data_IF_050115723079
#
_entry.id   IF_050115723079
#
_cell.length_a   1.000
_cell.length_b   1.000
_cell.length_c   1.000
_cell.angle_alpha   90.00
_cell.angle_beta   90.00
_cell.angle_gamma   90.00
#
_symmetry.space_group_name_H-M   'P 1'
#
loop_
_entity.id
_entity.type
_entity.pdbx_description
1 polymer ?
#
# COMPACT_ATOMS: atom_id res chain seq x y z
N UNK A 1 -17.19 3.84 12.58
CA UNK A 1 -16.46 3.07 11.50
C UNK A 1 -15.11 1.83 12.24
N UNK A 2 -15.14 0.64 11.96
CA UNK A 2 -14.32 0.02 12.45
C UNK A 2 -12.76 0.20 12.14
N UNK A 3 -11.99 0.18 13.18
CA UNK A 3 -10.31 0.32 12.19
C UNK A 3 -10.16 -1.26 11.41
N UNK A 4 -9.07 -1.14 10.11
CA UNK A 4 -8.80 -2.03 9.72
C UNK A 4 -8.18 -3.26 10.81
N UNK A 5 -7.42 -2.65 11.67
CA UNK A 5 -6.71 -3.19 12.54
C UNK A 5 -7.22 -3.90 13.99
N UNK A 6 -8.69 -4.08 13.72
CA UNK A 6 -9.45 -4.64 14.35
C UNK A 6 -9.54 -5.85 13.98
N UNK A 7 -9.07 -6.56 13.03
CA UNK A 7 -9.55 -7.45 12.66
C UNK A 7 -8.35 -8.02 12.38
N UNK A 8 -7.15 -7.05 11.65
CA UNK A 8 -6.09 -7.33 10.48
C UNK A 8 -5.27 -8.01 12.13
N UNK A 9 -4.96 -7.11 13.53
CA UNK A 9 -4.42 -7.60 14.22
C UNK A 9 -4.87 -8.79 14.56
N UNK A 10 -6.18 -8.82 16.14
CA UNK A 10 -5.87 -10.51 15.82
C UNK A 10 -5.90 -11.65 15.17
N UNK A 11 -5.57 -11.39 13.57
CA UNK A 11 -5.25 -12.14 12.85
C UNK A 11 -3.96 -12.41 13.14
N UNK A 12 -2.80 -11.38 12.84
CA UNK A 12 -1.43 -11.24 13.09
C UNK A 12 -1.08 -11.99 14.67
N UNK A 13 -1.63 -11.17 15.54
CA UNK A 13 -1.41 -12.24 16.84
C UNK A 13 -1.48 -13.76 17.10
N UNK A 14 -2.91 -14.00 16.59
CA UNK A 14 -2.82 -15.91 16.28
C UNK A 14 -1.86 -16.17 15.73
N UNK A 15 -0.88 -15.74 14.98
CA UNK A 15 -0.24 -16.92 13.85
C UNK A 15 0.89 -17.49 14.71
N UNK A 16 1.29 -18.67 14.90
CA UNK A 16 2.16 -19.49 15.56
C UNK A 16 3.77 -19.37 14.97
N UNK A 17 3.59 -18.16 13.86
CA UNK A 17 4.93 -18.17 13.59
C UNK A 17 4.79 -16.76 13.29
N UNK A 18 6.58 -16.64 13.12
CA UNK A 18 6.54 -14.57 12.65
C UNK A 18 6.24 -14.39 11.65
N UNK A 19 5.10 -13.64 11.93
CA UNK A 19 4.29 -13.12 10.37
C UNK A 19 4.86 -12.13 9.60
N UNK A 20 4.71 -12.78 9.05
CA UNK A 20 5.53 -12.57 7.04
C UNK A 20 4.22 -11.21 6.29
N UNK A 21 4.58 -9.81 5.96
CA UNK A 21 3.98 -8.54 5.64
C UNK A 21 4.75 -8.16 4.90
N UNK A 22 3.97 -7.91 3.81
CA UNK A 22 4.29 -7.04 2.49
C UNK A 22 3.47 -5.93 2.41
N UNK A 23 4.26 -4.17 2.80
CA UNK A 23 3.53 -3.01 2.73
C UNK A 23 3.93 -2.16 1.49
N UNK A 24 2.63 -1.73 0.53
CA UNK A 24 3.11 -1.00 -0.80
C UNK A 24 2.44 0.26 -0.31
N UNK A 25 3.52 1.51 -0.16
CA UNK A 25 2.86 2.82 0.28
C UNK A 25 2.93 2.74 1.59
N UNK A 26 3.91 2.91 2.55
CA UNK A 26 4.35 3.14 3.79
C UNK A 26 4.08 4.27 4.34
N UNK A 27 4.72 5.31 4.09
CA UNK A 27 4.30 6.93 4.40
C UNK A 27 5.03 7.15 5.17
N UNK A 28 4.37 7.54 6.45
CA UNK A 28 5.45 7.91 7.80
C UNK A 28 5.81 6.26 8.27
N UNK A 29 4.94 5.36 8.11
CA UNK A 29 4.85 4.34 9.15
C UNK A 29 4.34 4.12 9.93
N UNK A 30 3.42 5.43 10.45
CA UNK A 30 2.08 4.82 11.01
C UNK A 30 1.17 3.52 10.99
N UNK A 31 0.61 3.32 9.91
CA UNK A 31 0.48 2.15 9.81
C UNK A 31 1.24 0.79 9.93
N UNK A 32 2.41 0.90 9.76
CA UNK A 32 3.79 -0.08 10.06
C UNK A 32 3.84 -0.35 11.47
N UNK A 33 4.04 0.33 11.92
CA UNK A 33 4.56 0.36 13.61
C UNK A 33 3.27 -0.09 14.28
N UNK A 34 1.67 -0.07 13.98
CA UNK A 34 0.57 -0.30 14.44
C UNK A 34 0.94 -1.68 14.02
N UNK A 35 1.29 -2.11 12.80
CA UNK A 35 1.13 -3.51 11.93
C UNK A 35 2.17 -4.60 12.98
N UNK A 36 3.45 -4.02 13.18
CA UNK A 36 4.15 -4.55 13.57
C UNK A 36 4.12 -4.89 15.27
N UNK A 37 3.42 -3.61 15.69
CA UNK A 37 3.01 -3.38 17.31
C UNK A 37 2.35 -4.87 17.64
N UNK A 38 1.26 -5.39 16.49
CA UNK A 38 0.21 -6.39 16.95
C UNK A 38 0.68 -7.40 16.68
N UNK A 39 1.90 -7.74 16.52
CA UNK A 39 2.62 -8.57 16.16
C UNK A 39 2.83 -9.80 17.22
N UNK A 40 2.71 -10.57 17.46
CA UNK A 40 3.22 -11.54 19.24
C UNK A 40 4.68 -11.96 18.55
N UNK A 41 5.18 -12.16 17.66
CA UNK A 41 6.55 -12.34 17.08
C UNK A 41 7.15 -11.52 16.25
N UNK A 42 8.27 -11.19 16.06
CA UNK A 42 8.57 -9.92 15.66
C UNK A 42 8.64 -10.11 13.87
N UNK A 43 7.95 -9.73 13.13
CA UNK A 43 7.34 -9.78 11.71
C UNK A 43 9.23 -9.91 10.75
N UNK A 44 8.61 -11.06 9.42
CA UNK A 44 9.49 -10.65 8.31
C UNK A 44 9.04 -9.45 7.83
N UNK A 45 9.21 -8.53 7.50
CA UNK A 45 8.36 -7.10 6.91
C UNK A 45 9.24 -6.80 5.85
N UNK A 46 8.66 -6.24 4.81
CA UNK A 46 9.11 -5.88 3.24
C UNK A 46 8.27 -4.50 3.07
N UNK A 47 9.08 -3.27 2.84
CA UNK A 47 8.19 -2.06 2.91
C UNK A 47 8.52 -1.18 1.70
N UNK A 48 7.87 -0.50 0.65
CA UNK A 48 7.78 -0.04 -0.42
C UNK A 48 7.76 1.92 -0.09
N UNK A 49 8.25 2.87 -0.15
CA UNK A 49 8.11 4.13 -0.04
C UNK A 49 8.66 4.90 -1.22
N UNK A 50 8.04 5.21 -2.31
CA UNK A 50 8.90 6.15 -3.27
C UNK A 50 9.18 7.10 -3.04
N UNK A 51 8.13 8.05 -1.97
CA UNK A 51 8.50 9.54 -1.95
C UNK A 51 10.17 9.61 -0.82
N UNK A 52 11.00 10.59 -1.67
CA UNK A 52 12.27 10.43 -1.00
C UNK A 52 11.77 11.31 0.51
N UNK A 53 10.98 12.04 0.81
CA UNK A 53 10.49 12.59 1.94
C UNK A 53 9.47 12.03 2.89
N UNK A 54 9.40 11.03 2.71
CA UNK A 54 8.23 9.87 3.69
C UNK A 54 9.24 8.73 3.73
N UNK A 55 10.31 8.12 2.88
CA UNK A 55 11.40 7.55 2.59
C UNK A 55 12.18 8.12 4.09
N UNK A 56 12.25 9.20 4.20
CA UNK A 56 13.82 10.04 5.04
C UNK A 56 12.85 9.71 6.53
N UNK A 57 11.56 9.54 6.53
CA UNK A 57 11.35 9.84 8.22
C UNK A 57 11.03 8.84 8.54
N UNK A 58 10.68 7.24 7.23
CA UNK A 58 10.93 6.14 7.95
C UNK A 58 12.27 5.32 8.34
N UNK A 59 13.16 6.06 7.76
CA UNK A 59 14.66 6.11 8.29
C UNK A 59 14.93 6.18 9.94
N UNK A 60 14.13 7.61 9.68
CA UNK A 60 14.58 8.52 11.19
C UNK A 60 13.32 7.67 12.21
N UNK A 61 12.73 7.17 11.93
CA UNK A 61 11.95 5.91 12.87
C UNK A 61 12.24 5.08 13.11
N UNK A 62 13.49 4.00 12.41
CA UNK A 62 13.45 3.08 12.47
C UNK A 62 13.21 1.91 11.27
N UNK A 63 12.56 2.33 10.75
CA UNK A 63 12.04 1.78 9.46
C UNK A 63 13.11 1.56 8.34
N UNK A 64 13.33 0.28 7.75
CA UNK A 64 14.03 0.12 6.77
C UNK A 64 13.16 -0.46 5.39
N UNK A 65 12.72 1.06 4.63
CA UNK A 65 11.84 0.83 3.74
C UNK A 65 12.74 0.76 2.42
N UNK A 66 12.76 0.29 1.47
CA UNK A 66 12.74 0.22 -0.07
C UNK A 66 12.74 1.96 -0.45
N UNK A 67 13.33 2.73 -0.95
CA UNK A 67 12.60 4.29 -2.01
C UNK A 67 12.87 3.65 -3.17
N UNK A 68 11.61 3.21 -3.21
CA UNK A 68 11.16 2.65 -4.71
C UNK A 68 9.48 2.19 -4.59
N UNK A 69 9.28 2.72 -6.05
CA UNK A 69 7.71 2.38 -6.12
C UNK A 69 7.50 0.83 -6.48
N UNK A 70 6.35 0.54 -6.11
CA UNK A 70 6.13 -0.99 -6.39
C UNK A 70 5.09 -1.04 -8.27
N UNK A 71 5.73 -1.83 -8.61
CA UNK A 71 5.76 -1.41 -10.37
C UNK A 71 5.84 -2.84 -10.61
N UNK A 72 5.63 -2.88 -11.97
CA UNK A 72 5.41 -4.26 -13.38
C UNK A 72 6.94 -4.15 -13.45
N UNK A 73 7.48 -3.27 -13.44
CA UNK A 73 9.52 -3.79 -14.16
C UNK A 73 10.13 -2.72 -13.20
N UNK A 74 11.44 -2.92 -13.01
CA UNK A 74 12.26 -2.17 -12.66
C UNK A 74 12.48 -0.93 -13.93
N UNK A 75 12.40 0.11 -13.11
CA UNK A 75 13.20 1.34 -13.99
C UNK A 75 13.39 2.72 -13.14
N UNK A 76 12.85 3.60 -13.98
CA UNK A 76 12.61 5.02 -13.38
C UNK A 76 11.48 5.13 -13.68
N UNK A 77 10.72 6.17 -13.10
CA UNK A 77 9.18 6.68 -13.31
C UNK A 77 8.84 8.46 -12.43
N UNK A 78 8.54 9.27 -13.01
CA UNK A 78 8.08 10.14 -12.79
C UNK A 78 7.03 10.11 -11.15
N UNK A 79 7.52 10.20 -9.93
CA UNK A 79 6.32 10.46 -8.79
C UNK A 79 5.80 12.06 -8.85
N UNK A 80 4.80 11.81 -8.76
CA UNK A 80 3.65 13.36 -8.61
C UNK A 80 3.70 13.44 -7.10
N UNK A 81 4.62 14.51 -6.41
CA UNK A 81 4.14 14.70 -5.13
C UNK A 81 3.47 15.65 -4.65
N UNK A 82 2.82 14.82 -3.98
CA UNK A 82 1.49 15.75 -2.89
C UNK A 82 1.74 16.87 -2.10
N UNK A 83 1.68 17.57 -1.82
CA UNK A 83 1.90 19.02 -0.59
C UNK A 83 0.15 19.11 -0.46
N UNK A 84 0.36 20.26 0.26
CA UNK A 84 -0.51 20.99 1.25
C UNK A 84 -0.50 21.13 2.38
N UNK A 85 -1.50 21.60 2.90
CA UNK A 85 -1.90 20.94 4.48
C UNK A 85 -3.44 20.85 4.77
N UNK A 86 -3.44 19.10 5.33
CA UNK A 86 -4.42 18.84 5.86
C UNK A 86 -5.25 19.49 6.46
N UNK A 87 -6.92 19.75 6.16
CA UNK A 87 -7.68 20.43 7.03
C UNK A 87 -8.08 19.90 8.30
N UNK A 88 -7.37 20.46 9.58
CA UNK A 88 -7.95 20.55 10.61
C UNK A 88 -6.84 19.56 11.63
N UNK A 89 -5.38 20.33 10.80
CA UNK A 89 -4.10 19.22 10.96
C UNK A 89 -3.22 20.74 11.54
N UNK A 90 -2.43 21.07 12.49
CA UNK A 90 -1.80 22.25 12.64
C UNK A 90 -0.68 21.84 12.25
N UNK A 91 -0.25 22.37 10.90
CA UNK A 91 0.95 22.41 9.79
C UNK A 91 1.16 21.33 9.18
N UNK A 92 0.72 20.03 9.13
CA UNK A 92 0.83 18.99 9.28
C UNK A 92 0.97 18.93 7.35
N UNK A 93 2.32 19.02 6.89
CA UNK A 93 2.61 18.90 5.28
C UNK A 93 2.01 17.48 5.12
N UNK A 94 0.88 17.46 3.77
CA UNK A 94 0.33 16.39 3.07
C UNK A 94 0.93 15.62 1.95
N UNK A 95 1.92 14.35 2.46
CA UNK A 95 3.18 13.39 1.50
C UNK A 95 1.70 12.75 1.21
N UNK A 96 0.77 11.98 1.77
CA UNK A 96 0.40 10.71 1.51
C UNK A 96 -0.72 10.35 0.57
N UNK A 97 -0.45 11.88 -0.10
CA UNK A 97 -1.37 11.20 -1.59
C UNK A 97 -0.52 11.29 -2.69
N UNK A 98 1.04 11.25 -2.84
CA UNK A 98 2.29 11.08 -3.44
C UNK A 98 2.14 9.52 -4.41
N UNK A 99 1.98 9.64 -6.03
CA UNK A 99 1.99 8.45 -6.82
C UNK A 99 2.61 8.82 -7.75
N UNK A 100 2.98 7.81 -8.54
CA UNK A 100 3.33 7.16 -10.17
C UNK A 100 2.37 7.31 -10.79
N UNK A 101 1.09 6.84 -10.55
CA UNK A 101 0.05 7.25 -11.49
C UNK A 101 -0.42 9.19 -11.61
N UNK A 102 -0.74 9.07 -12.68
CA UNK A 102 -1.45 10.59 -12.73
C UNK A 102 -2.81 11.31 -11.44
N UNK A 103 -2.19 12.22 -10.98
CA UNK A 103 -3.66 12.62 -10.40
C UNK A 103 -4.54 13.45 -10.87
N UNK A 104 -5.99 12.83 -11.23
CA UNK A 104 -7.21 13.56 -11.81
C UNK A 104 -8.06 14.16 -11.44
N UNK A 105 -8.52 13.08 -10.11
CA UNK A 105 -9.96 13.66 -9.61
C UNK A 105 -9.56 14.56 -8.21
N UNK A 106 -8.64 14.01 -7.99
CA UNK A 106 -7.75 14.01 -6.65
C UNK A 106 -8.01 15.92 -5.92
N UNK A 107 -7.77 16.28 -7.17
CA UNK A 107 -7.63 17.78 -6.85
C UNK A 107 -8.95 18.79 -6.61
N UNK A 108 -10.37 17.70 -7.45
CA UNK A 108 -11.51 18.56 -7.45
C UNK A 108 -11.90 17.79 -5.92
N UNK A 109 -11.63 16.60 -5.18
CA UNK A 109 -12.17 15.98 -4.41
C UNK A 109 -11.36 17.15 -2.87
N UNK A 110 -9.80 17.50 -3.32
CA UNK A 110 -9.10 17.61 -1.85
C UNK A 110 -8.39 19.02 -2.28
N UNK A 111 -8.98 20.35 -2.98
CA UNK A 111 -8.75 21.22 -3.05
C UNK A 111 -7.54 21.82 -2.58
N UNK A 112 -7.34 21.64 -1.13
CA UNK A 112 -6.24 21.83 -0.30
C UNK A 112 -4.84 20.86 -0.45
N UNK A 113 -4.87 19.58 -1.49
CA UNK A 113 -3.96 19.17 -2.09
C UNK A 113 -2.97 19.75 -2.97
N UNK A 114 -1.91 19.76 -3.73
CA UNK A 114 -1.87 20.31 -4.81
C UNK A 114 0.12 19.25 -5.43
N UNK A 115 -0.36 18.83 -6.76
CA UNK A 115 0.79 18.26 -7.41
C UNK A 115 1.84 19.35 -7.84
N UNK A 116 2.15 20.24 -7.28
CA UNK A 116 2.99 21.41 -8.20
C UNK A 116 4.28 20.68 -8.44
N UNK A 117 4.92 19.88 -7.48
CA UNK A 117 6.44 18.81 -7.91
C UNK A 117 6.14 17.60 -8.56
N UNK A 118 7.02 17.22 -8.85
CA UNK A 118 7.56 15.83 -9.56
C UNK A 118 9.22 15.34 -8.95
N UNK A 119 9.36 14.19 -9.03
CA UNK A 119 10.45 14.02 -9.35
C UNK A 119 10.88 12.44 -9.70
N UNK A 120 12.54 12.15 -10.13
CA UNK A 120 12.10 10.60 -10.66
C UNK A 120 12.53 9.82 -9.56
N UNK A 121 12.15 8.81 -9.58
CA UNK A 121 12.12 7.10 -8.57
C UNK A 121 12.30 6.42 -8.95
N UNK A 122 13.19 5.60 -8.21
CA UNK A 122 13.40 3.58 -8.96
C UNK A 122 11.98 3.43 -8.67
N UNK A 123 11.74 2.31 -9.54
CA UNK A 123 10.40 1.29 -9.74
C UNK A 123 11.03 0.08 -9.29
N UNK A 124 10.31 -1.07 -8.23
CA UNK A 124 10.52 -2.51 -8.49
C UNK A 124 9.43 -3.41 -8.73
N UNK A 125 9.80 -4.55 -8.66
CA UNK A 125 8.53 -5.94 -8.83
C UNK A 125 9.00 -6.37 -7.10
N UNK A 126 7.60 -6.14 -7.12
CA UNK A 126 7.74 -7.13 -5.72
C UNK A 126 8.28 -8.47 -5.83
N UNK A 127 7.72 -9.14 -6.52
CA UNK A 127 7.93 -10.70 -6.87
C UNK A 127 9.46 -10.79 -7.76
N UNK A 128 10.27 -9.81 -7.77
CA UNK A 128 11.84 -9.43 -7.61
C UNK A 128 13.12 -9.71 -6.46
N UNK A 129 11.63 -9.26 -5.26
CA UNK A 129 12.53 -9.35 -3.93
C UNK A 129 12.01 -9.94 -2.51
N UNK A 130 10.62 -10.38 -2.76
CA UNK A 130 10.03 -10.97 -1.68
C UNK A 130 10.34 -12.74 -2.47
N UNK A 131 11.02 -13.43 -1.36
CA UNK A 131 11.62 -14.80 -1.77
C UNK A 131 10.13 -15.59 -2.13
N UNK A 132 10.58 -16.07 -3.48
CA UNK A 132 8.94 -17.10 -3.79
C UNK A 132 8.62 -18.19 -2.91
N UNK A 133 9.99 -18.70 -2.00
CA UNK A 133 9.51 -19.74 -0.87
C UNK A 133 8.53 -19.20 0.23
N UNK A 134 8.74 -18.23 0.49
CA UNK A 134 8.20 -17.39 1.66
C UNK A 134 6.63 -17.60 1.02
N UNK A 135 5.64 -17.65 2.49
CA UNK A 135 4.15 -17.44 1.89
C UNK A 135 4.35 -15.89 2.66
N UNK A 136 2.99 -15.41 2.41
CA UNK A 136 2.91 -14.28 2.94
C UNK A 136 1.49 -13.82 3.49
N UNK A 137 1.27 -13.73 5.05
CA UNK A 137 0.13 -13.42 5.88
C UNK A 137 -0.55 -12.27 5.64
N UNK A 138 0.02 -11.19 5.49
CA UNK A 138 -0.66 -10.17 4.74
C UNK A 138 0.23 -9.09 3.73
N UNK A 139 -0.51 -8.70 2.73
CA UNK A 139 -0.22 -7.92 2.01
C UNK A 139 -0.95 -6.40 2.10
N UNK A 140 -0.50 -5.07 2.91
CA UNK A 140 -1.20 -3.99 3.00
C UNK A 140 -0.74 -3.24 1.58
N UNK A 141 -1.94 -2.66 0.78
CA UNK A 141 -1.31 -2.05 -0.38
C UNK A 141 -2.21 -0.12 -0.41
N UNK A 142 -1.08 0.67 -0.27
CA UNK A 142 -1.68 2.09 -0.49
C UNK A 142 -1.05 2.83 -1.01
N UNK A 143 -1.11 2.57 -2.31
CA UNK A 143 -0.37 3.09 -3.56
C UNK A 143 -1.24 4.28 -4.49
N UNK A 144 -1.75 4.54 -4.14
CA UNK A 144 -2.43 6.16 -4.38
C UNK A 144 -2.50 5.78 -6.07
N UNK A 145 -3.53 4.91 -6.18
CA UNK A 145 -3.91 4.67 -7.73
C UNK A 145 -3.03 3.59 -8.35
N UNK A 146 -2.12 3.62 -7.73
CA UNK A 146 -0.96 2.26 -8.71
C UNK A 146 -1.07 1.13 -8.58
N UNK A 147 -2.18 0.47 -8.05
CA UNK A 147 -2.07 -0.62 -8.04
C UNK A 147 -2.62 -1.57 -9.00
N UNK A 148 -2.68 -1.34 -10.28
CA UNK A 148 -2.34 -2.15 -11.65
C UNK A 148 -1.03 -2.21 -11.86
N UNK A 149 -0.37 -1.05 -11.98
CA UNK A 149 0.83 -2.09 -12.04
C UNK A 149 1.85 -2.21 -10.62
N UNK A 150 1.54 -2.10 -9.34
CA UNK A 150 2.00 -2.98 -7.84
C UNK A 150 1.16 -4.35 -8.17
N UNK A 151 0.43 -4.95 -8.54
CA UNK A 151 0.01 -5.82 -8.57
C UNK A 151 0.47 -6.97 -9.80
N UNK A 152 0.85 -6.26 -11.23
CA UNK A 152 1.11 -6.54 -12.24
C UNK A 152 2.87 -7.23 -11.85
N UNK A 153 3.24 -6.19 -11.16
CA UNK A 153 4.93 -6.82 -10.14
C UNK A 153 4.97 -7.75 -9.32
N UNK A 154 3.66 -8.23 -8.47
CA UNK A 154 3.72 -8.62 -7.63
C UNK A 154 2.71 -10.31 -7.72
N UNK A 155 2.44 -10.57 -8.75
CA UNK A 155 1.40 -12.01 -9.26
C UNK A 155 2.19 -12.75 -8.51
N UNK A 156 2.79 -13.45 -8.12
CA UNK A 156 3.64 -14.48 -7.96
C UNK A 156 3.26 -14.43 -6.24
N UNK A 157 3.92 -13.21 -5.77
CA UNK A 157 3.85 -12.89 -4.11
C UNK A 157 1.75 -13.02 -3.65
N UNK A 158 1.17 -12.34 -4.75
CA UNK A 158 0.26 -12.30 -4.30
C UNK A 158 -0.41 -13.34 -4.67
N UNK A 159 0.19 -14.49 -5.16
CA UNK A 159 -0.31 -16.34 -5.65
C UNK A 159 -0.66 -17.01 -4.20
N UNK A 160 0.30 -16.50 -2.82
CA UNK A 160 0.78 -16.93 -1.38
C UNK A 160 0.42 -15.88 -0.57
N UNK A 161 -0.23 -15.35 -1.31
CA UNK A 161 -0.46 -14.30 -0.06
C UNK A 161 -1.62 -14.66 1.32
N UNK A 162 -2.11 -14.55 1.62
CA UNK A 162 -3.60 -14.93 2.90
C UNK A 162 -4.38 -13.96 3.00
N UNK A 163 -3.97 -12.77 3.36
CA UNK A 163 -4.61 -11.95 3.31
C UNK A 163 -4.30 -10.14 2.52
N UNK A 164 -5.20 -9.66 2.01
CA UNK A 164 -4.98 -8.62 1.25
C UNK A 164 -5.70 -7.24 1.90
N UNK A 165 -4.87 -5.94 2.24
CA UNK A 165 -5.82 -4.93 2.29
C UNK A 165 -5.11 -3.67 1.30
N UNK A 166 -6.19 -3.22 1.00
CA UNK A 166 -6.50 -2.15 -0.43
C UNK A 166 -6.95 -1.26 0.12
N UNK A 167 -6.06 0.30 -0.47
CA UNK A 167 -7.36 1.26 -1.08
C UNK A 167 -7.63 0.83 -1.74
N UNK A 168 -9.32 1.44 -2.11
CA UNK A 168 -9.98 1.66 -3.37
C UNK A 168 -11.25 2.47 -3.18
N UNK A 169 -11.08 3.54 -3.75
CA UNK A 169 -11.86 4.45 -3.96
C UNK A 169 -12.93 4.32 -4.56
N UNK A 170 -14.30 4.62 -3.65
CA UNK A 170 -15.34 4.98 -4.68
C UNK A 170 -15.60 5.22 -6.00
N UNK A 171 -14.52 6.44 -6.07
CA UNK A 171 -14.85 7.64 -7.45
C UNK A 171 -13.13 7.24 -7.88
N UNK A 172 -12.63 6.68 -8.57
CA UNK A 172 -11.02 7.00 -9.03
C UNK A 172 -10.57 8.36 -9.15
N UNK A 173 -9.44 8.05 -8.41
CA UNK A 173 -8.98 9.28 -8.20
C UNK A 173 -7.71 9.92 -8.98
N UNK A 174 -6.80 8.84 -9.32
CA UNK A 174 -5.92 8.56 -10.20
C UNK A 174 -6.24 8.12 -11.57
N UNK A 175 -5.54 8.00 -12.50
CA UNK A 175 -5.28 7.99 -13.63
C UNK A 175 -4.97 6.10 -13.72
N UNK A 176 -6.03 4.99 -13.98
CA UNK A 176 -5.40 3.68 -13.88
C UNK A 176 -6.22 2.93 -12.63
N UNK A 177 -6.37 3.64 -12.14
CA UNK A 177 -6.89 3.32 -10.49
C UNK A 177 -8.25 2.41 -11.09
N UNK A 178 -8.19 1.05 -10.16
CA UNK A 178 -9.35 0.21 -10.21
C UNK A 178 -10.76 1.05 -9.87
N UNK A 179 -11.86 1.05 -10.82
CA UNK A 179 -13.18 2.01 -10.75
C UNK A 179 -13.91 1.19 -9.75
N UNK A 180 -13.46 -0.02 -9.63
CA UNK A 180 -14.46 -1.45 -9.04
C UNK A 180 -14.29 -2.58 -7.98
N UNK A 181 -14.86 -3.28 -7.24
CA UNK A 181 -14.10 -4.02 -6.41
C UNK A 181 -14.10 -4.95 -7.47
N UNK A 182 -14.83 -5.25 -8.57
CA UNK A 182 -14.59 -6.15 -9.15
C UNK A 182 -13.47 -6.24 -10.56
N UNK A 183 -12.92 -5.00 -10.87
CA UNK A 183 -11.92 -4.84 -11.42
C UNK A 183 -10.58 -5.01 -10.28
N UNK A 184 -10.66 -4.49 -9.23
CA UNK A 184 -9.50 -4.75 -8.44
C UNK A 184 -9.43 -6.21 -8.00
N UNK A 185 -10.33 -7.09 -7.66
CA UNK A 185 -10.57 -8.86 -7.92
C UNK A 185 -9.68 -9.23 -8.78
N UNK A 186 -10.12 -8.57 -9.82
CA UNK A 186 -10.14 -9.05 -10.98
C UNK A 186 -8.12 -8.71 -11.58
N UNK A 187 -7.69 -8.02 -10.82
CA UNK A 187 -6.30 -7.89 -11.10
C UNK A 187 -5.23 -9.18 -10.19
N UNK A 188 -6.39 -9.79 -9.44
CA UNK A 188 -5.73 -10.58 -8.36
C UNK A 188 -5.65 -12.04 -8.79
N UNK A 189 -4.48 -12.90 -8.42
CA UNK A 189 -4.48 -14.14 -9.10
C UNK A 189 -5.23 -15.60 -7.87
N UNK A 190 -6.58 -16.36 -8.40
CA UNK A 190 -6.68 -17.30 -7.66
C UNK A 190 -8.03 -16.49 -7.04
N UNK A 191 -8.49 -16.95 -6.28
CA UNK A 191 -9.84 -16.70 -6.09
C UNK A 191 -9.47 -15.34 -4.71
N UNK A 192 -10.53 -14.76 -4.25
CA UNK A 192 -10.57 -13.84 -3.13
C UNK A 192 -11.92 -13.88 -2.62
N UNK A 193 -12.18 -13.32 -1.65
CA UNK A 193 -13.17 -13.28 -0.89
C UNK A 193 -13.38 -11.84 0.05
N UNK A 194 -14.43 -11.07 0.15
CA UNK A 194 -14.17 -9.88 0.88
C UNK A 194 -14.67 -10.09 2.31
N UNK A 195 -13.50 -9.76 3.15
CA UNK A 195 -13.84 -9.82 4.81
C UNK A 195 -14.29 -9.01 4.89
N UNK A 196 -13.89 -7.76 4.48
CA UNK A 196 -14.74 -6.49 4.84
C UNK A 196 -14.41 -5.28 3.60
N UNK A 197 -15.15 -4.19 4.11
CA UNK A 197 -15.11 -3.07 3.27
C UNK A 197 -15.34 -1.69 4.03
N UNK A 198 -14.45 -0.44 4.13
CA UNK A 198 -14.26 0.67 4.67
C UNK A 198 -14.52 1.61 3.59
N UNK A 199 -14.63 2.85 4.32
CA UNK A 199 -14.90 3.99 3.03
C UNK A 199 -14.24 3.78 1.80
N UNK A 200 -12.62 3.96 1.70
CA UNK A 200 -11.85 4.00 0.48
C UNK A 200 -10.70 2.63 0.78
N UNK A 201 -11.53 1.80 1.20
CA UNK A 201 -10.82 0.60 1.29
C UNK A 201 -11.24 -1.27 1.47
N UNK A 202 -10.61 -1.67 1.08
CA UNK A 202 -11.06 -3.27 1.45
C UNK A 202 -10.35 -4.31 1.84
N UNK A 203 -10.62 -5.46 2.86
CA UNK A 203 -10.09 -6.03 3.36
C UNK A 203 -10.58 -7.60 2.60
N UNK A 204 -9.65 -8.24 1.92
CA UNK A 204 -9.91 -9.59 0.99
C UNK A 204 -9.23 -10.67 1.81
N UNK A 205 -9.88 -11.93 1.63
CA UNK A 205 -9.00 -13.19 1.75
C UNK A 205 -9.52 -13.60 1.05
N UNK A 206 -7.99 -14.23 0.98
CA UNK A 206 -7.90 -15.69 -0.02
C UNK A 206 -8.56 -16.78 -0.05
N UNK A 207 -9.45 -17.32 -1.00
CA UNK A 207 -10.52 -18.00 -0.86
C UNK A 207 -10.17 -19.23 -1.12
N UNK A 208 -10.08 -20.46 -0.41
CA UNK A 208 -9.86 -21.94 -0.16
C UNK A 208 -10.36 -22.19 -1.31
N UNK A 209 -9.40 -24.06 -2.13
CA UNK A 209 -9.66 -24.43 -3.09
C UNK A 209 -11.24 -24.89 -2.65
#
# INVERSE_FOLDING_TARGET
MSDPLDLIGPYLSGLDHRPRIVELGVHWGESTHALLAACRHPPIWFGWEPDPRNAQVCRESGLMVREAAASDRAGIVELHLSDGTTPGTRNRRHTDSSSIAKPTRHLAAHPWCTFAQSCDVETERVDDVVPEWLGIDLMWVDVQGAQRLAFAGAQATLSRTEWLFCELHPVPMYDGEPGSLEELIGLLPGAWRVEARYPADVLLVRGGE
#
